data_IF_292589697514
#
_entry.id   IF_292589697514
#
_cell.length_a   1.000
_cell.length_b   1.000
_cell.length_c   1.000
_cell.angle_alpha   90.00
_cell.angle_beta   90.00
_cell.angle_gamma   90.00
#
_symmetry.space_group_name_H-M   'P 1'
#
loop_
_entity.id
_entity.type
_entity.pdbx_description
1 polymer ?
#
# COMPACT_ATOMS: atom_id res chain seq x y z
N UNK A 1 -10.06 -4.13 6.03
CA UNK A 1 -11.32 -3.87 5.86
C UNK A 1 -11.50 -2.68 4.90
N UNK A 2 -11.91 -2.95 3.95
CA UNK A 2 -12.63 -1.32 3.09
C UNK A 2 -14.08 -1.71 3.07
N UNK A 3 -15.28 -0.57 3.04
CA UNK A 3 -16.48 -0.44 2.45
C UNK A 3 -16.65 0.69 1.84
N UNK A 4 -17.22 0.66 0.58
CA UNK A 4 -17.32 1.91 0.04
C UNK A 4 -19.51 1.33 -0.65
N UNK A 5 -20.36 2.18 -0.25
CA UNK A 5 -21.86 2.46 -0.84
C UNK A 5 -21.74 3.95 -1.56
N UNK A 6 -22.71 3.52 -2.83
CA UNK A 6 -22.99 4.77 -3.53
C UNK A 6 -24.27 4.27 -3.99
N UNK A 7 -25.12 5.44 -4.71
CA UNK A 7 -26.31 5.14 -5.11
C UNK A 7 -25.90 4.95 -7.01
N UNK A 8 -27.08 4.10 -7.30
CA UNK A 8 -26.82 4.37 -9.16
C UNK A 8 -26.94 5.38 -9.60
N UNK A 9 -27.53 5.89 -9.08
CA UNK A 9 -27.83 7.75 -9.47
C UNK A 9 -27.15 8.69 -9.33
N UNK A 10 -26.15 8.64 -8.37
CA UNK A 10 -25.44 9.57 -7.70
C UNK A 10 -24.10 9.72 -9.08
N UNK A 11 -24.67 10.40 -9.77
CA UNK A 11 -24.05 10.85 -10.65
C UNK A 11 -22.83 11.75 -10.53
N UNK A 12 -23.05 12.85 -9.26
CA UNK A 12 -22.44 14.00 -8.67
C UNK A 12 -20.77 13.45 -8.80
N UNK A 13 -19.81 14.59 -9.78
CA UNK A 13 -18.83 13.81 -9.40
C UNK A 13 -17.83 12.56 -9.43
N UNK A 14 -19.19 12.07 -10.54
CA UNK A 14 -19.35 10.79 -10.84
C UNK A 14 -18.97 9.54 -10.15
N UNK A 15 -19.61 10.05 -8.58
CA UNK A 15 -19.50 8.75 -7.93
C UNK A 15 -19.74 7.40 -8.14
N UNK A 16 -20.61 7.41 -9.04
CA UNK A 16 -20.94 5.63 -9.25
C UNK A 16 -20.50 5.05 -9.97
N UNK A 17 -19.69 5.83 -11.02
CA UNK A 17 -18.55 5.50 -12.10
C UNK A 17 -17.52 5.14 -11.31
N UNK A 18 -17.03 6.37 -10.21
CA UNK A 18 -15.59 6.00 -9.84
C UNK A 18 -16.25 4.78 -9.07
N UNK A 19 -17.25 4.52 -8.21
CA UNK A 19 -17.48 3.48 -7.54
C UNK A 19 -17.12 2.33 -8.11
N UNK A 20 -17.77 2.28 -9.53
CA UNK A 20 -17.89 0.89 -10.39
C UNK A 20 -15.86 0.59 -10.47
N UNK A 21 -15.63 1.15 -11.10
CA UNK A 21 -13.77 1.57 -11.08
C UNK A 21 -12.85 0.55 -9.81
N UNK A 22 -13.95 0.94 -8.53
CA UNK A 22 -12.64 0.78 -7.56
C UNK A 22 -13.15 -0.14 -7.35
N UNK A 23 -14.55 -0.77 -7.35
CA UNK A 23 -15.07 -2.49 -7.11
C UNK A 23 -13.88 -3.29 -8.02
N UNK A 24 -13.54 -2.52 -9.41
CA UNK A 24 -13.03 -3.84 -10.37
C UNK A 24 -11.50 -3.87 -9.88
N UNK A 25 -10.87 -2.78 -9.47
CA UNK A 25 -9.43 -2.63 -9.08
C UNK A 25 -9.00 -3.19 -7.75
N UNK A 26 -9.84 -3.41 -6.63
CA UNK A 26 -9.69 -4.48 -5.35
C UNK A 26 -10.47 -5.56 -5.88
N UNK A 27 -11.14 -6.24 -6.75
CA UNK A 27 -11.49 -7.21 -6.88
C UNK A 27 -10.13 -7.88 -7.44
N UNK A 28 -9.42 -6.88 -8.48
CA UNK A 28 -7.90 -7.44 -9.04
C UNK A 28 -7.50 -7.74 -8.36
N UNK A 29 -7.12 -6.41 -7.17
CA UNK A 29 -6.25 -6.58 -6.33
C UNK A 29 -6.15 -7.61 -4.86
N UNK A 30 -7.62 -8.48 -4.74
CA UNK A 30 -7.71 -9.16 -3.99
C UNK A 30 -7.79 -11.11 -4.86
N UNK A 31 -7.23 -10.98 -5.70
CA UNK A 31 -7.09 -12.32 -6.54
C UNK A 31 -6.15 -13.24 -6.19
N UNK A 32 -6.18 -14.23 -5.75
CA UNK A 32 -5.23 -14.93 -4.76
C UNK A 32 -4.77 -14.59 -4.04
N UNK A 33 -5.24 -13.69 -2.63
CA UNK A 33 -4.49 -12.91 -1.78
C UNK A 33 -6.00 -13.09 -0.43
N UNK A 34 -6.43 -14.03 -0.63
CA UNK A 34 -7.47 -14.82 0.25
C UNK A 34 -7.87 -13.54 1.76
N UNK A 35 -7.00 -13.08 1.99
CA UNK A 35 -7.11 -12.57 3.42
C UNK A 35 -6.58 -11.16 3.23
N UNK A 36 -6.37 -10.93 2.17
CA UNK A 36 -5.92 -9.37 1.78
C UNK A 36 -6.98 -8.51 1.36
N UNK A 37 -7.15 -7.74 1.35
CA UNK A 37 -7.93 -6.43 0.60
C UNK A 37 -9.32 -7.01 0.76
N UNK A 38 -9.67 -8.02 1.55
CA UNK A 38 -11.13 -7.44 2.36
C UNK A 38 -12.12 -6.61 1.98
N UNK A 39 -13.16 -6.22 0.87
CA UNK A 39 -13.99 -5.10 0.47
C UNK A 39 -15.20 -5.50 0.41
N UNK A 40 -15.92 -4.71 0.87
CA UNK A 40 -17.49 -4.82 0.26
C UNK A 40 -17.84 -3.15 -0.27
N UNK A 41 -17.73 -3.75 -1.63
CA UNK A 41 -18.31 -1.71 -2.46
C UNK A 41 -19.44 -2.56 -3.29
N UNK A 42 -20.38 -1.51 -2.84
CA UNK A 42 -21.92 -1.90 -3.64
C UNK A 42 -22.47 -0.57 -4.14
N UNK A 43 -23.20 -0.74 -5.34
CA UNK A 43 -23.54 0.58 -5.67
C UNK A 43 -25.29 0.05 -6.06
N UNK A 44 -26.30 0.78 -5.09
CA UNK A 44 -27.41 0.52 -4.63
C UNK A 44 -27.96 0.88 -5.73
N UNK A 45 -29.00 0.13 -6.24
CA UNK A 45 -29.57 0.77 -7.60
C UNK A 45 -30.97 1.36 -7.14
N UNK A 46 -31.19 2.56 -7.99
CA UNK A 46 -31.95 3.55 -8.14
C UNK A 46 -32.17 4.47 -6.81
N UNK A 47 -30.85 4.28 -6.04
CA UNK A 47 -30.90 5.43 -5.22
C UNK A 47 -29.54 6.43 -5.48
N UNK A 48 -30.14 7.97 -5.25
CA UNK A 48 -29.14 8.65 -5.70
C UNK A 48 -28.30 9.26 -4.23
N UNK A 49 -27.92 10.48 -3.67
CA UNK A 49 -26.68 10.45 -3.07
C UNK A 49 -26.97 10.17 -1.46
N UNK A 50 -28.60 9.95 -1.23
CA UNK A 50 -29.15 9.56 0.38
C UNK A 50 -28.67 8.21 0.54
N UNK A 51 -28.06 7.55 1.13
CA UNK A 51 -28.13 5.94 1.27
C UNK A 51 -27.95 6.16 3.05
N UNK A 52 -28.31 4.45 3.22
CA UNK A 52 -28.41 3.79 4.32
C UNK A 52 -26.73 3.28 4.72
N UNK A 53 -26.48 3.91 5.78
CA UNK A 53 -24.66 3.42 6.12
C UNK A 53 -24.86 2.17 7.10
N UNK A 54 -25.94 2.03 7.80
CA UNK A 54 -26.17 1.07 8.93
C UNK A 54 -25.00 -0.02 9.02
N UNK A 55 -25.47 -0.44 8.22
CA UNK A 55 -25.03 -2.17 7.47
C UNK A 55 -22.96 -1.74 7.39
N UNK A 56 -23.10 -0.80 7.48
CA UNK A 56 -21.13 -0.46 7.24
C UNK A 56 -20.48 -0.94 8.43
N UNK A 57 -20.50 -0.32 9.48
CA UNK A 57 -20.12 -0.18 11.08
C UNK A 57 -20.33 -1.78 11.69
N UNK A 58 -21.22 -2.51 11.37
CA UNK A 58 -21.31 -3.69 11.70
C UNK A 58 -20.24 -4.83 10.65
N UNK A 59 -20.12 -4.47 9.75
CA UNK A 59 -19.44 -5.93 8.60
C UNK A 59 -18.07 -4.92 9.17
N UNK A 60 -17.65 -3.74 9.21
CA UNK A 60 -16.42 -3.89 9.30
C UNK A 60 -15.67 -4.03 10.95
N UNK A 61 -16.86 -3.92 11.60
CA UNK A 61 -16.54 -4.81 13.39
C UNK A 61 -15.88 -6.16 13.17
N UNK A 62 -16.30 -6.67 12.21
CA UNK A 62 -15.75 -8.48 11.92
C UNK A 62 -14.63 -8.60 11.27
N UNK A 63 -13.81 -7.44 11.52
CA UNK A 63 -12.34 -7.77 10.61
C UNK A 63 -11.69 -6.64 11.94
N UNK A 64 -10.32 -7.94 12.10
CA UNK A 64 -9.17 -6.84 13.11
C UNK A 64 -7.52 -6.66 12.25
N UNK A 65 -7.69 -5.68 12.62
CA UNK A 65 -6.30 -5.30 11.58
C UNK A 65 -5.50 -5.88 12.20
N UNK A 66 -4.61 -6.41 11.39
CA UNK A 66 -3.36 -7.16 11.58
C UNK A 66 -2.14 -6.08 11.77
N UNK A 67 -1.66 -6.06 12.79
CA UNK A 67 -0.30 -4.80 12.72
C UNK A 67 0.91 -5.26 12.33
N UNK A 68 0.99 -6.45 11.89
CA UNK A 68 2.18 -7.13 11.35
C UNK A 68 2.06 -7.56 10.13
N UNK A 69 1.54 -7.38 9.00
CA UNK A 69 1.25 -8.26 7.55
C UNK A 69 2.30 -8.37 7.13
N UNK A 70 2.81 -9.93 6.61
CA UNK A 70 3.65 -10.41 5.99
C UNK A 70 3.31 -9.95 4.56
N UNK A 71 2.73 -9.90 3.98
CA UNK A 71 2.67 -9.03 2.42
C UNK A 71 1.95 -7.69 2.70
N UNK A 72 2.46 -6.59 1.66
CA UNK A 72 2.59 -4.95 1.51
C UNK A 72 2.32 -4.41 0.32
N UNK A 73 1.56 -3.77 -0.54
CA UNK A 73 1.56 -3.63 -1.35
C UNK A 73 1.28 -1.92 -1.30
N UNK A 74 1.99 -1.41 -1.53
CA UNK A 74 2.08 0.47 -1.77
C UNK A 74 2.18 0.72 -2.94
N UNK A 75 1.84 2.29 -3.26
CA UNK A 75 1.74 3.19 -4.51
C UNK A 75 1.89 4.24 -3.51
N UNK A 76 3.33 4.76 -3.79
CA UNK A 76 3.39 6.04 -3.03
C UNK A 76 3.56 7.55 -4.52
N UNK A 77 2.67 8.12 -3.78
CA UNK A 77 2.48 9.04 -5.01
C UNK A 77 2.94 10.52 -4.05
N UNK A 78 2.85 11.59 -4.45
CA UNK A 78 2.59 12.93 -3.73
C UNK A 78 0.78 12.69 -3.62
N UNK A 79 0.42 12.97 -2.58
CA UNK A 79 -0.87 13.40 -2.27
C UNK A 79 -0.72 15.14 -1.25
N UNK A 80 -1.35 16.08 -2.05
CA UNK A 80 -1.28 17.49 -2.12
C UNK A 80 0.19 18.04 -1.56
N UNK A 81 0.98 17.22 -2.56
CA UNK A 81 2.23 17.84 -2.73
C UNK A 81 3.60 17.33 -2.22
N UNK A 82 3.14 16.64 -0.86
CA UNK A 82 3.93 15.33 -0.03
C UNK A 82 3.69 13.90 -0.62
N UNK A 83 5.20 13.44 -0.54
CA UNK A 83 5.17 11.59 -0.47
C UNK A 83 5.00 11.10 1.29
N UNK A 84 3.96 10.28 1.38
CA UNK A 84 3.68 9.82 2.42
C UNK A 84 5.22 8.86 3.20
N UNK A 85 5.63 9.15 4.05
CA UNK A 85 6.86 8.66 4.63
C UNK A 85 6.44 7.37 5.43
N UNK A 86 6.07 6.83 5.88
CA UNK A 86 5.55 5.62 6.72
C UNK A 86 4.70 4.71 6.15
N UNK A 87 4.64 3.49 5.82
CA UNK A 87 3.52 2.59 5.33
C UNK A 87 4.17 1.36 5.97
N UNK A 88 3.15 0.37 6.86
CA UNK A 88 3.53 -0.63 7.62
C UNK A 88 4.39 -0.59 8.29
N UNK A 89 5.61 -1.09 8.04
CA UNK A 89 6.79 -1.49 8.15
C UNK A 89 8.04 -0.98 7.50
N UNK A 90 7.66 -0.33 6.57
CA UNK A 90 8.35 0.67 5.57
C UNK A 90 8.23 1.85 5.72
N UNK A 91 9.27 2.21 6.05
CA UNK A 91 9.93 4.32 6.22
C UNK A 91 10.77 4.49 4.83
N UNK A 92 10.29 5.60 4.17
CA UNK A 92 10.94 6.30 2.77
C UNK A 92 11.51 7.39 3.70
N UNK A 93 13.13 7.25 3.37
CA UNK A 93 14.31 8.17 4.33
C UNK A 93 14.26 9.11 2.80
N UNK A 94 14.00 8.41 1.45
CA UNK A 94 14.18 9.47 0.63
C UNK A 94 13.32 8.94 -0.83
N UNK A 95 12.19 9.23 -1.15
CA UNK A 95 11.57 8.96 -2.34
C UNK A 95 12.52 8.82 -3.90
N UNK A 96 12.33 7.74 -4.39
CA UNK A 96 12.63 7.33 -5.70
C UNK A 96 12.30 8.49 -6.61
N UNK A 97 13.57 9.25 -7.53
CA UNK A 97 13.49 10.21 -8.22
C UNK A 97 13.55 9.71 -9.63
N UNK A 98 12.57 8.86 -10.29
CA UNK A 98 12.41 8.21 -11.67
C UNK A 98 11.80 9.00 -12.37
N UNK A 99 11.24 10.06 -12.52
CA UNK A 99 10.26 10.39 -13.47
C UNK A 99 9.74 11.85 -12.97
N UNK A 100 9.55 12.41 -14.09
CA UNK A 100 8.93 14.19 -13.67
C UNK A 100 7.31 13.55 -13.33
N UNK A 101 6.30 12.56 -13.78
CA UNK A 101 5.27 12.66 -13.08
C UNK A 101 5.17 11.01 -12.23
N UNK A 102 6.25 10.94 -11.71
CA UNK A 102 6.74 9.46 -11.39
C UNK A 102 5.86 9.63 -10.10
N UNK A 103 4.91 7.64 -10.04
CA UNK A 103 5.11 7.18 -8.63
C UNK A 103 5.80 6.28 -8.28
N UNK A 104 5.86 6.20 -7.15
CA UNK A 104 6.60 5.24 -6.89
C UNK A 104 5.92 4.30 -6.01
N UNK A 105 6.03 2.62 -6.01
CA UNK A 105 5.46 1.88 -6.38
C UNK A 105 6.36 0.64 -5.15
N UNK A 106 5.42 0.39 -4.10
CA UNK A 106 6.66 -0.22 -2.82
C UNK A 106 5.78 -1.71 -3.02
N UNK A 107 6.43 -2.80 -2.90
CA UNK A 107 6.05 -4.35 -2.90
C UNK A 107 7.09 -4.67 -2.17
N UNK A 108 6.59 -5.53 -0.91
CA UNK A 108 7.07 -6.58 -0.10
C UNK A 108 6.80 -7.68 0.06
N UNK A 109 7.67 -8.36 0.26
CA UNK A 109 6.82 -9.83 0.28
C UNK A 109 7.71 -10.89 1.60
N UNK A 110 7.47 -10.82 2.72
CA UNK A 110 8.40 -11.65 3.73
C UNK A 110 8.17 -13.31 3.30
N UNK A 111 8.84 -14.15 2.99
CA UNK A 111 9.15 -15.42 3.12
C UNK A 111 10.25 -15.81 4.23
N UNK A 112 9.93 -16.33 5.68
CA UNK A 112 10.79 -16.71 6.71
C UNK A 112 11.50 -15.53 6.58
N UNK A 113 12.73 -15.80 6.57
CA UNK A 113 13.79 -15.14 7.07
C UNK A 113 14.32 -14.19 5.82
N UNK A 114 13.69 -13.72 5.09
CA UNK A 114 13.50 -13.05 3.41
C UNK A 114 12.80 -11.88 3.42
N UNK A 115 13.52 -11.31 3.08
CA UNK A 115 12.39 -10.16 2.91
C UNK A 115 12.26 -9.42 1.45
N UNK A 116 11.74 -9.72 0.44
CA UNK A 116 11.31 -9.07 -1.11
C UNK A 116 10.52 -7.88 -1.28
N UNK A 117 11.49 -7.00 -1.56
CA UNK A 117 11.12 -5.51 -1.60
C UNK A 117 11.27 -5.39 -3.20
N UNK A 118 10.22 -4.41 -3.77
CA UNK A 118 10.35 -4.46 -4.88
C UNK A 118 9.83 -2.97 -5.20
N UNK A 119 10.57 -2.18 -5.67
CA UNK A 119 10.09 -0.17 -5.66
C UNK A 119 10.65 -0.20 -7.28
N UNK A 120 9.05 0.32 -7.72
CA UNK A 120 9.23 0.86 -9.11
C UNK A 120 8.54 2.04 -8.98
N UNK A 121 8.82 2.98 -10.13
CA UNK A 121 8.25 4.26 -10.59
C UNK A 121 7.30 3.91 -11.60
N UNK A 122 5.97 4.02 -11.26
CA UNK A 122 5.07 4.26 -11.97
C UNK A 122 4.23 5.43 -12.62
N UNK A 123 4.69 5.71 -14.06
CA UNK A 123 4.50 6.69 -15.25
C UNK A 123 3.08 6.47 -15.49
N UNK A 124 2.71 7.36 -15.61
CA UNK A 124 1.17 7.54 -16.02
C UNK A 124 1.51 8.19 -17.37
N UNK A 125 0.16 7.01 -18.64
CA UNK A 125 0.78 7.40 -19.95
C UNK A 125 -0.35 8.24 -20.32
N UNK A 126 -1.51 8.16 -19.43
CA UNK A 126 -2.70 8.67 -20.67
C UNK A 126 -4.28 8.58 -19.50
N UNK A 127 -4.50 9.98 -19.20
CA UNK A 127 -6.04 9.92 -18.61
C UNK A 127 -6.71 9.87 -19.67
N UNK A 128 -7.63 9.66 -20.47
CA UNK A 128 -8.22 9.48 -21.71
C UNK A 128 -9.65 10.12 -21.15
N UNK A 129 -10.10 11.28 -21.82
CA UNK A 129 -10.90 12.05 -21.76
C UNK A 129 -11.88 11.70 -22.77
N UNK A 130 -13.14 10.59 -22.12
CA UNK A 130 -14.19 10.46 -22.68
C UNK A 130 -14.91 11.52 -23.24
N UNK A 131 -16.08 11.59 -24.01
CA UNK A 131 -17.20 12.77 -24.40
C UNK A 131 -17.60 13.51 -22.96
N UNK A 132 -17.86 14.84 -23.23
CA UNK A 132 -17.99 15.85 -22.27
C UNK A 132 -17.90 15.39 -21.04
N UNK A 133 -18.69 14.52 -20.24
CA UNK A 133 -18.81 13.60 -19.11
C UNK A 133 -17.95 12.94 -18.82
N UNK A 134 -17.60 12.01 -19.51
CA UNK A 134 -16.76 10.67 -19.60
C UNK A 134 -15.05 11.17 -19.18
N UNK A 135 -14.71 11.03 -18.07
CA UNK A 135 -13.36 10.55 -17.86
C UNK A 135 -12.88 9.28 -17.59
N UNK A 136 -12.37 8.75 -18.77
CA UNK A 136 -11.50 7.23 -18.68
C UNK A 136 -10.79 7.20 -17.91
N UNK A 137 -10.99 5.96 -16.93
CA UNK A 137 -9.83 6.37 -15.77
C UNK A 137 -8.89 5.11 -16.21
N UNK A 138 -9.32 4.52 -16.94
CA UNK A 138 -7.97 3.60 -17.87
C UNK A 138 -6.98 4.36 -18.36
N UNK A 139 -6.26 3.90 -17.30
CA UNK A 139 -4.70 4.50 -17.75
C UNK A 139 -3.43 3.39 -17.84
N UNK A 140 -2.80 3.13 -18.58
CA UNK A 140 -1.84 2.48 -18.73
C UNK A 140 -0.60 2.74 -17.57
N UNK A 141 0.29 1.99 -17.08
CA UNK A 141 1.07 2.13 -16.51
C UNK A 141 2.41 1.15 -16.88
N UNK A 142 3.37 2.01 -16.94
CA UNK A 142 4.53 1.68 -17.26
C UNK A 142 5.29 1.44 -15.80
N UNK A 143 5.62 0.47 -15.09
CA UNK A 143 6.81 -0.16 -13.97
C UNK A 143 7.94 -0.08 -14.77
N UNK A 144 8.77 0.80 -13.99
CA UNK A 144 10.06 0.93 -14.02
C UNK A 144 10.86 0.75 -12.67
N UNK A 145 12.27 -0.42 -12.88
CA UNK A 145 12.99 -0.31 -11.75
C UNK A 145 13.14 1.28 -11.11
N UNK A 146 12.83 1.68 -9.88
CA UNK A 146 13.48 3.06 -9.12
C UNK A 146 15.08 3.21 -9.47
N UNK A 147 15.86 4.25 -9.77
CA UNK A 147 17.22 3.73 -10.15
C UNK A 147 17.98 4.44 -8.22
N UNK A 148 16.85 5.16 -7.58
CA UNK A 148 17.44 6.00 -6.73
C UNK A 148 16.39 5.76 -5.49
N UNK A 149 17.26 5.55 -4.36
CA UNK A 149 16.02 4.90 -3.06
C UNK A 149 16.68 4.95 -1.80
N UNK A 150 16.31 5.54 -1.01
CA UNK A 150 16.18 5.04 0.62
C UNK A 150 15.38 4.74 1.43
N UNK A 151 15.12 3.44 1.89
CA UNK A 151 13.89 2.96 2.81
C UNK A 151 14.68 2.47 4.19
N UNK A 152 13.62 2.61 5.18
CA UNK A 152 14.10 1.49 6.33
C UNK A 152 13.16 1.12 6.51
N UNK A 153 13.93 -0.69 6.55
CA UNK A 153 12.62 -1.35 7.11
C UNK A 153 12.57 -2.03 8.23
N UNK A 154 11.36 -1.84 8.96
CA UNK A 154 11.10 -2.20 9.91
C UNK A 154 10.86 -3.59 10.39
N UNK A 155 12.04 -4.46 11.09
CA UNK A 155 11.90 -5.86 11.64
C UNK A 155 11.25 -6.26 13.13
N UNK A 156 10.63 -7.46 13.25
CA UNK A 156 10.29 -7.94 14.81
C UNK A 156 10.56 -9.13 14.45
N UNK A 157 10.18 -9.96 15.69
CA UNK A 157 9.93 -11.49 15.22
C UNK A 157 8.82 -11.73 15.52
N UNK A 158 7.88 -10.96 14.73
CA UNK A 158 6.72 -11.51 14.21
C UNK A 158 6.28 -11.47 12.74
N UNK A 159 7.52 -10.84 12.05
CA UNK A 159 7.44 -10.81 10.73
C UNK A 159 8.29 -11.88 10.12
N UNK A 160 9.93 -11.79 11.05
CA UNK A 160 10.88 -13.02 10.20
C UNK A 160 12.10 -13.38 11.90
N UNK A 161 12.35 -14.11 11.62
CA UNK A 161 13.32 -14.96 12.30
C UNK A 161 14.58 -14.43 12.81
N UNK A 162 14.84 -13.42 13.86
CA UNK A 162 15.72 -12.13 13.79
C UNK A 162 17.26 -13.39 14.45
N UNK A 163 16.96 -14.53 15.03
CA UNK A 163 18.20 -15.46 15.62
C UNK A 163 18.97 -15.81 14.19
N UNK A 164 19.01 -15.77 13.18
CA UNK A 164 18.90 -16.27 11.69
C UNK A 164 19.45 -14.90 10.86
N UNK A 165 19.90 -15.08 9.91
CA UNK A 165 20.36 -14.04 8.89
C UNK A 165 19.30 -13.56 8.74
N UNK A 166 19.31 -12.31 8.06
CA UNK A 166 18.47 -11.91 7.55
C UNK A 166 18.43 -11.26 6.08
N UNK A 167 17.75 -11.84 4.92
CA UNK A 167 18.36 -11.67 3.48
C UNK A 167 17.18 -10.43 2.74
N UNK A 168 17.59 -9.62 2.87
CA UNK A 168 16.81 -8.40 2.07
C UNK A 168 16.91 -8.32 0.29
N UNK A 169 16.26 -8.39 -0.89
CA UNK A 169 15.86 -8.75 -1.78
C UNK A 169 15.02 -7.13 -2.40
N UNK A 170 16.03 -6.68 -3.59
CA UNK A 170 15.57 -5.60 -4.12
C UNK A 170 16.12 -5.76 -5.20
N UNK A 171 14.44 -5.64 -6.38
CA UNK A 171 14.32 -6.06 -7.86
C UNK A 171 15.09 -7.08 -7.98
N UNK A 172 15.18 -8.20 -7.14
CA UNK A 172 15.67 -9.96 -7.51
C UNK A 172 17.66 -9.30 -7.50
N UNK A 173 17.80 -8.56 -6.57
CA UNK A 173 19.38 -8.42 -6.38
C UNK A 173 19.62 -8.44 -4.49
N UNK A 174 20.06 -9.50 -4.04
CA UNK A 174 20.46 -9.04 -2.25
C UNK A 174 21.29 -7.81 -2.27
N UNK A 175 20.77 -6.85 -1.39
CA UNK A 175 20.88 -5.66 -1.09
C UNK A 175 21.38 -5.72 0.69
N UNK A 176 20.83 -7.07 1.01
CA UNK A 176 21.33 -7.01 3.09
C UNK A 176 21.13 -8.52 2.99
N UNK A 177 22.35 -9.01 3.14
CA UNK A 177 22.39 -10.78 3.94
C UNK A 177 23.26 -10.37 5.44
N UNK A 178 22.58 -10.48 6.36
CA UNK A 178 23.40 -10.80 8.07
C UNK A 178 22.40 -10.80 9.08
N UNK A 179 22.94 -10.64 10.15
CA UNK A 179 22.49 -10.43 11.26
C UNK A 179 21.59 -9.23 11.33
N UNK A 180 20.35 -8.57 11.73
CA UNK A 180 19.84 -8.33 12.00
C UNK A 180 19.89 -7.60 13.66
N UNK A 181 20.48 -7.13 14.34
CA UNK A 181 20.01 -7.18 16.26
C UNK A 181 19.06 -6.11 16.38
N UNK A 182 18.31 -6.96 17.42
CA UNK A 182 17.44 -5.74 18.19
C UNK A 182 17.91 -4.57 19.05
N UNK A 183 16.94 -3.93 19.37
CA UNK A 183 17.43 -2.55 19.39
C UNK A 183 16.85 -1.22 20.11
N UNK A 184 16.89 -0.88 21.29
CA UNK A 184 16.04 -0.11 21.67
C UNK A 184 15.93 1.39 20.41
N UNK A 185 16.87 1.90 19.99
CA UNK A 185 16.90 2.97 18.96
C UNK A 185 16.17 2.63 18.05
N UNK A 186 16.13 1.39 17.62
CA UNK A 186 14.40 0.60 16.24
C UNK A 186 13.41 0.86 17.14
N UNK A 187 13.13 0.56 18.09
CA UNK A 187 11.62 0.20 18.73
C UNK A 187 11.00 2.10 19.24
N UNK A 188 12.13 3.02 19.54
CA UNK A 188 12.17 4.48 19.62
C UNK A 188 11.71 5.27 18.61
N UNK A 189 12.51 4.75 17.34
CA UNK A 189 12.00 4.89 15.82
C UNK A 189 10.75 4.78 15.20
N UNK A 190 10.91 3.39 15.54
CA UNK A 190 9.91 2.84 15.17
C UNK A 190 8.21 3.36 15.98
N UNK A 191 8.32 3.81 16.97
CA UNK A 191 7.07 4.61 18.05
C UNK A 191 7.25 6.01 17.54
N UNK A 192 8.34 6.74 17.31
CA UNK A 192 8.30 8.57 16.51
C UNK A 192 7.13 8.59 15.10
N UNK A 193 7.97 7.39 14.46
CA UNK A 193 7.69 7.33 12.84
C UNK A 193 5.98 7.09 12.93
N UNK A 194 5.37 5.98 13.66
CA UNK A 194 4.01 5.29 13.45
C UNK A 194 3.28 5.98 14.26
N UNK A 195 3.63 6.20 15.89
CA UNK A 195 2.53 6.76 16.95
C UNK A 195 1.70 5.40 16.96
N UNK A 196 2.15 4.23 16.80
CA UNK A 196 0.98 3.10 17.02
C UNK A 196 1.48 2.38 17.84
N UNK A 197 1.09 1.93 19.26
CA UNK A 197 1.30 0.81 20.03
C UNK A 197 1.22 -0.29 19.77
N UNK A 198 0.77 -0.65 19.04
CA UNK A 198 1.23 -2.04 18.51
C UNK A 198 1.90 -2.28 17.43
N UNK A 199 2.59 -1.45 16.74
CA UNK A 199 3.23 -1.25 15.32
C UNK A 199 4.41 -0.90 16.49
N UNK A 200 5.29 -1.63 17.47
CA UNK A 200 6.74 -1.75 17.94
C UNK A 200 7.42 -2.32 16.78
N UNK A 201 8.57 -1.83 16.60
CA UNK A 201 9.29 -3.06 15.89
C UNK A 201 11.10 -2.99 16.50
N UNK A 202 11.74 -3.69 16.82
CA UNK A 202 13.05 -4.08 17.30
C UNK A 202 13.64 -4.05 17.03
N UNK A 203 14.04 -4.08 15.72
CA UNK A 203 15.10 -4.26 14.80
C UNK A 203 14.93 -3.36 13.48
N UNK A 204 15.98 -3.06 12.18
CA UNK A 204 15.70 -2.38 11.63
C UNK A 204 17.16 -2.66 10.60
N UNK A 205 16.71 -2.59 8.88
CA UNK A 205 17.51 -2.04 8.01
C UNK A 205 17.26 -0.94 7.01
N UNK A 206 18.55 -0.57 6.94
CA UNK A 206 18.22 0.61 5.90
C UNK A 206 18.72 0.05 4.70
N UNK A 207 18.09 0.16 3.89
CA UNK A 207 18.48 -0.38 2.29
C UNK A 207 18.62 1.35 0.97
N UNK A 208 19.73 1.22 0.47
CA UNK A 208 20.21 2.44 -0.48
C UNK A 208 20.31 2.12 -1.48
N UNK A 209 20.12 2.19 -2.50
CA UNK A 209 20.30 1.95 -4.05
C UNK A 209 20.35 2.81 -5.19
#
# INVERSE_FOLDING_TARGET
AFSLITGSYDAGFYRNTLTGYTAEAFDELAQGKDSMYMHRIELIPGKGHSIDYSTTTPWLSQFTRDPYPKYVSWENFPVDGCYRKGFHNLYVNEPSHVTKDGRTYYEEKIVGDTIILNVDTVVYETIQKDSIWGIDMKFKRNLAPAQHGNVTIFLNRSLVNLSRPVTVILNGNVVHHGKVPESLASMVNSCAYYGDPRRIYTAQVDVKW
#
